data_IF_553026497282
#
_entry.id   IF_553026497282
#
_cell.length_a   1.000
_cell.length_b   1.000
_cell.length_c   1.000
_cell.angle_alpha   90.00
_cell.angle_beta   90.00
_cell.angle_gamma   90.00
#
_symmetry.space_group_name_H-M   'P 1'
#
loop_
_entity.id
_entity.type
_entity.pdbx_description
1 polymer ?
#
# COMPACT_ATOMS: atom_id res chain seq x y z
N UNK A 1 18.86 -2.41 7.51
CA UNK A 1 17.94 -2.80 8.71
C UNK A 1 17.68 -4.16 7.84
N UNK A 2 17.59 -5.63 8.29
CA UNK A 2 17.33 -6.63 7.59
C UNK A 2 15.87 -6.31 7.66
N UNK A 3 15.53 -6.94 5.94
CA UNK A 3 14.17 -6.58 5.04
C UNK A 3 12.89 -7.93 6.46
N UNK A 4 12.00 -6.65 6.41
CA UNK A 4 10.79 -7.62 7.48
C UNK A 4 10.22 -8.87 7.39
N UNK A 5 10.23 -10.04 7.43
CA UNK A 5 9.67 -11.17 7.25
C UNK A 5 7.72 -10.68 6.67
N UNK A 6 7.40 -9.82 7.10
CA UNK A 6 6.00 -9.44 6.25
C UNK A 6 6.08 -9.00 5.16
N UNK A 7 7.30 -8.43 4.50
CA UNK A 7 7.21 -8.19 3.50
C UNK A 7 7.57 -9.17 2.40
N UNK A 8 8.78 -10.06 2.77
CA UNK A 8 8.99 -11.86 1.83
C UNK A 8 7.32 -12.32 1.44
N UNK A 9 6.75 -11.84 2.96
CA UNK A 9 5.27 -12.40 2.28
C UNK A 9 4.20 -12.17 1.55
N UNK A 10 4.58 -10.73 1.80
CA UNK A 10 3.78 -10.00 0.79
C UNK A 10 3.99 -10.26 -0.48
N UNK A 11 5.09 -9.85 -1.09
CA UNK A 11 5.33 -10.19 -2.34
C UNK A 11 5.01 -12.00 -2.84
N UNK A 12 5.37 -12.74 -2.20
CA UNK A 12 5.01 -14.10 -1.94
C UNK A 12 3.68 -14.48 -2.78
N UNK A 13 2.65 -13.47 -2.73
CA UNK A 13 1.17 -13.42 -2.82
C UNK A 13 1.26 -13.13 -4.20
N UNK A 14 1.88 -11.68 -5.11
CA UNK A 14 1.35 -11.32 -6.46
C UNK A 14 3.18 -11.65 -6.85
N UNK A 15 3.00 -12.25 -7.70
CA UNK A 15 3.89 -11.88 -9.01
C UNK A 15 4.59 -10.70 -9.64
N UNK A 16 3.00 -10.36 -9.81
CA UNK A 16 3.08 -8.81 -10.19
C UNK A 16 3.59 -7.83 -9.29
N UNK A 17 3.69 -7.94 -7.98
CA UNK A 17 4.33 -6.75 -6.73
C UNK A 17 5.61 -7.21 -6.76
N UNK A 18 6.00 -8.37 -6.71
CA UNK A 18 7.24 -8.96 -6.85
C UNK A 18 8.26 -8.31 -7.52
N UNK A 19 7.44 -8.36 -8.97
CA UNK A 19 8.06 -7.99 -9.76
C UNK A 19 8.37 -6.33 -9.91
N UNK A 20 7.28 -5.51 -9.48
CA UNK A 20 7.44 -4.36 -9.19
C UNK A 20 8.45 -3.66 -8.43
N UNK A 21 8.60 -4.61 -7.07
CA UNK A 21 9.64 -4.24 -5.77
C UNK A 21 11.13 -4.42 -6.64
N UNK A 22 11.51 -5.71 -7.15
CA UNK A 22 12.83 -5.73 -7.85
C UNK A 22 12.85 -4.50 -9.25
N UNK A 23 12.16 -4.25 -9.79
CA UNK A 23 12.17 -2.84 -10.79
C UNK A 23 12.36 -1.67 -9.82
N UNK A 24 11.61 -1.58 -9.22
CA UNK A 24 12.20 -0.15 -8.34
C UNK A 24 13.61 -0.25 -7.16
N UNK A 25 13.48 -1.60 -6.85
CA UNK A 25 15.31 -1.14 -6.27
C UNK A 25 15.59 -0.67 -7.63
N UNK A 26 16.27 -1.63 -8.15
CA UNK A 26 16.98 -1.48 -9.46
C UNK A 26 17.13 0.08 -10.55
N UNK A 27 15.56 0.79 -10.18
CA UNK A 27 15.72 2.20 -10.05
C UNK A 27 16.34 3.01 -9.19
N UNK A 28 16.37 2.46 -7.88
CA UNK A 28 16.74 3.57 -6.58
C UNK A 28 18.12 2.98 -6.82
N UNK A 29 19.02 2.00 -6.83
CA UNK A 29 20.33 2.06 -6.96
C UNK A 29 20.53 2.74 -8.27
N UNK A 30 20.54 3.38 -9.29
CA UNK A 30 20.87 3.75 -10.48
C UNK A 30 20.39 5.55 -10.03
N UNK A 31 19.48 5.64 -9.18
CA UNK A 31 19.08 7.19 -8.80
C UNK A 31 20.09 7.49 -7.96
N UNK A 32 20.71 6.77 -7.17
CA UNK A 32 21.32 6.59 -5.63
C UNK A 32 22.70 6.05 -5.80
N UNK A 33 23.90 6.01 -6.98
CA UNK A 33 24.76 5.20 -7.00
C UNK A 33 26.02 5.34 -5.72
N UNK A 34 25.66 6.40 -5.18
CA UNK A 34 26.48 6.41 -3.84
C UNK A 34 26.03 6.41 -2.42
N UNK A 35 24.38 5.85 -2.52
CA UNK A 35 23.62 5.23 -1.17
C UNK A 35 23.69 3.27 -1.29
N UNK A 36 24.16 2.98 -0.15
CA UNK A 36 24.61 1.67 0.00
C UNK A 36 23.18 1.29 0.74
N UNK A 37 22.29 2.38 0.73
CA UNK A 37 21.57 2.13 1.46
C UNK A 37 20.43 1.32 0.69
N UNK A 38 19.29 0.26 1.04
CA UNK A 38 18.25 0.34 0.27
C UNK A 38 16.97 1.57 0.04
N UNK A 39 16.60 1.20 -0.94
CA UNK A 39 15.01 2.29 -0.63
C UNK A 39 14.29 2.76 0.79
N UNK A 40 14.37 3.62 0.91
CA UNK A 40 13.31 3.67 2.77
C UNK A 40 12.02 2.89 2.16
N UNK A 41 11.53 2.27 3.24
CA UNK A 41 10.26 1.57 3.30
C UNK A 41 9.31 2.48 2.99
N UNK A 42 8.88 3.51 2.98
CA UNK A 42 7.68 4.09 2.71
C UNK A 42 7.87 4.43 1.28
N UNK A 43 8.57 4.42 0.87
CA UNK A 43 9.06 5.02 -0.90
C UNK A 43 7.96 3.54 -1.64
N UNK A 44 9.15 2.35 -1.34
CA UNK A 44 9.27 0.97 -1.45
C UNK A 44 7.47 0.50 -1.62
N UNK A 45 7.03 1.11 -0.20
CA UNK A 45 5.36 1.11 -0.33
C UNK A 45 4.75 1.74 -1.12
N UNK A 46 5.27 3.03 -1.39
CA UNK A 46 4.29 3.98 -2.42
C UNK A 46 4.58 3.17 -3.85
N UNK A 47 5.34 2.41 -4.38
CA UNK A 47 5.39 2.39 -5.73
C UNK A 47 4.62 0.53 -5.40
N UNK A 48 4.61 -0.21 -4.46
CA UNK A 48 3.67 -1.25 -4.34
C UNK A 48 2.19 -0.79 -4.66
N UNK A 49 2.29 0.20 -3.91
CA UNK A 49 0.92 0.95 -4.11
C UNK A 49 0.13 1.01 -5.59
N UNK A 50 1.14 2.09 -6.06
CA UNK A 50 0.92 2.12 -7.37
C UNK A 50 0.48 1.25 -8.27
N UNK A 51 1.58 -0.20 -8.46
CA UNK A 51 1.40 -1.33 -8.40
C UNK A 51 0.54 -1.98 -8.26
N UNK A 52 -0.05 -1.73 -7.46
CA UNK A 52 -1.50 -2.23 -6.77
C UNK A 52 -2.38 -2.02 -7.72
N UNK A 53 -2.73 -0.46 -7.50
CA UNK A 53 -4.13 0.16 -8.23
C UNK A 53 -3.79 -0.87 -9.76
N UNK A 54 -2.63 -0.45 -10.40
CA UNK A 54 -2.14 -0.57 -11.93
C UNK A 54 -2.39 -1.83 -12.22
N UNK A 55 -1.93 -3.18 -11.80
CA UNK A 55 -2.41 -4.20 -11.81
C UNK A 55 -3.90 -5.06 -11.15
N UNK A 56 -4.47 -4.13 -10.67
CA UNK A 56 -5.60 -4.72 -9.66
C UNK A 56 -7.10 -5.71 -10.24
N UNK A 57 -6.66 -5.63 -11.84
CA UNK A 57 -7.56 -6.44 -12.65
C UNK A 57 -6.84 -8.05 -12.76
N UNK A 58 -5.34 -8.05 -12.84
CA UNK A 58 -4.62 -9.40 -13.03
C UNK A 58 -4.71 -9.71 -11.87
N UNK A 59 -4.25 -9.02 -10.56
CA UNK A 59 -4.30 -9.46 -8.83
C UNK A 59 -5.75 -9.94 -9.22
N UNK A 60 -5.97 -11.74 -8.79
CA UNK A 60 -7.07 -12.10 -8.58
C UNK A 60 -7.70 -11.86 -6.33
N UNK A 61 -8.90 -11.64 -6.04
CA UNK A 61 -9.92 -11.36 -5.11
C UNK A 61 -9.22 -12.09 -4.27
N UNK A 62 -8.65 -13.21 -3.99
CA UNK A 62 -7.92 -13.76 -2.65
C UNK A 62 -6.73 -13.25 -2.74
N UNK A 63 -5.56 -13.14 -3.61
CA UNK A 63 -4.45 -12.16 -3.75
C UNK A 63 -5.17 -11.32 -2.80
N UNK A 64 -5.68 -9.89 -3.88
CA UNK A 64 -6.01 -8.76 -2.98
C UNK A 64 -6.48 -8.87 -1.17
N UNK A 65 -7.12 -9.85 -0.96
CA UNK A 65 -7.75 -9.68 0.60
C UNK A 65 -6.44 -10.38 1.14
N UNK A 66 -5.66 -10.70 0.80
CA UNK A 66 -4.13 -11.47 1.42
C UNK A 66 -2.95 -10.51 1.57
N UNK A 67 -2.65 -9.77 0.47
CA UNK A 67 -2.19 -8.73 0.40
C UNK A 67 -2.53 -7.41 1.47
N UNK A 68 -3.97 -7.13 1.62
CA UNK A 68 -4.45 -5.54 2.22
C UNK A 68 -4.36 -6.85 3.81
N UNK A 69 -4.98 -7.92 4.10
CA UNK A 69 -4.56 -8.14 4.95
C UNK A 69 -3.34 -8.27 6.04
N UNK A 70 -2.37 -8.41 5.78
CA UNK A 70 -0.69 -8.35 6.23
C UNK A 70 -0.66 -6.76 6.04
N UNK A 71 -1.03 -6.02 5.50
CA UNK A 71 -0.43 -4.67 5.54
C UNK A 71 -1.68 -4.33 6.41
N UNK A 72 -3.05 -4.61 6.78
CA UNK A 72 -3.78 -4.07 8.21
C UNK A 72 -3.07 -4.17 9.43
N UNK A 73 -2.67 -5.98 9.16
CA UNK A 73 -2.12 -6.40 10.60
C UNK A 73 -0.75 -5.37 10.90
N UNK A 74 0.23 -4.81 10.14
CA UNK A 74 1.32 -3.92 10.17
C UNK A 74 0.82 -2.98 10.31
N UNK A 75 0.17 -2.33 9.72
CA UNK A 75 -0.54 -1.04 10.14
C UNK A 75 -0.79 -0.75 11.46
N UNK A 76 -1.50 -1.99 12.07
CA UNK A 76 -2.73 -2.12 13.30
C UNK A 76 -1.57 -2.39 14.54
N UNK A 77 -0.85 -3.26 14.08
CA UNK A 77 0.17 -3.94 15.14
C UNK A 77 1.65 -4.23 15.20
N UNK A 78 2.43 -3.36 14.27
CA UNK A 78 3.44 -3.45 13.85
C UNK A 78 3.95 -2.20 14.90
N UNK A 79 5.19 -2.11 14.50
CA UNK A 79 5.95 -0.54 15.44
C UNK A 79 5.56 0.82 14.67
N UNK A 80 5.55 1.71 15.15
CA UNK A 80 5.34 2.93 14.82
C UNK A 80 5.53 3.31 13.61
N UNK A 81 6.84 3.01 13.11
CA UNK A 81 7.66 3.02 12.08
C UNK A 81 7.42 2.38 10.82
N UNK A 82 6.80 1.08 10.82
CA UNK A 82 6.13 -0.18 10.08
C UNK A 82 4.79 0.50 9.76
N UNK A 83 4.39 0.80 10.95
CA UNK A 83 2.65 1.33 10.70
C UNK A 83 2.44 2.84 9.96
N UNK A 84 3.54 3.68 10.29
CA UNK A 84 2.83 5.16 9.62
C UNK A 84 3.39 4.65 8.10
N UNK A 85 4.38 4.19 8.22
CA UNK A 85 5.03 3.33 6.40
C UNK A 85 4.25 2.80 5.59
N UNK A 86 3.38 1.83 6.10
CA UNK A 86 2.35 1.23 5.67
C UNK A 86 0.87 2.13 5.51
N UNK A 87 0.56 3.13 6.22
CA UNK A 87 -0.74 4.08 6.34
C UNK A 87 -0.09 5.22 5.05
N UNK A 88 1.34 5.62 5.14
CA UNK A 88 1.30 7.10 4.21
C UNK A 88 2.25 6.52 3.12
N UNK A 89 3.10 5.08 3.03
CA UNK A 89 3.59 4.48 2.15
C UNK A 89 2.22 4.19 1.43
N UNK A 90 1.59 3.09 1.38
CA UNK A 90 0.63 2.51 0.97
C UNK A 90 -0.67 2.71 0.62
N UNK A 91 -1.22 3.22 1.80
CA UNK A 91 -3.02 3.10 1.82
C UNK A 91 -2.96 5.04 1.35
N UNK A 92 -2.03 5.92 1.69
CA UNK A 92 -2.43 7.09 1.13
C UNK A 92 -2.32 7.37 -0.27
N UNK A 93 -1.26 6.29 -1.16
CA UNK A 93 -1.05 6.14 -2.71
C UNK A 93 -2.52 5.54 -3.54
N UNK A 94 -2.99 4.71 -3.00
CA UNK A 94 -4.05 3.54 -2.84
C UNK A 94 -5.27 5.15 -2.99
N UNK A 95 -5.39 5.60 -1.90
CA UNK A 95 -6.80 6.91 -1.84
C UNK A 95 -6.19 8.29 -2.93
N UNK A 96 -5.20 7.90 -3.00
CA UNK A 96 -4.81 9.73 -3.94
C UNK A 96 -4.84 8.95 -5.79
N UNK A 97 -4.98 7.82 -6.07
CA UNK A 97 -5.34 6.94 -6.78
C UNK A 97 -6.59 6.91 -7.01
N UNK A 98 -7.66 7.04 -6.25
CA UNK A 98 -9.37 7.43 -6.24
C UNK A 98 -9.59 8.70 -6.84
N UNK A 99 -9.15 9.70 -6.34
CA UNK A 99 -9.19 10.88 -7.06
C UNK A 99 -8.77 10.73 -8.59
N UNK A 100 -8.24 9.65 -8.89
CA UNK A 100 -7.24 9.97 -10.68
C UNK A 100 -8.28 9.04 -11.09
N UNK A 101 -9.21 8.32 -10.49
CA UNK A 101 -10.00 7.68 -11.40
C UNK A 101 -10.35 6.13 -10.72
N UNK A 102 -9.46 5.50 -10.02
CA UNK A 102 -9.18 4.28 -9.48
C UNK A 102 -10.58 3.48 -8.76
N UNK A 103 -11.54 2.93 -9.04
CA UNK A 103 -12.61 2.43 -8.71
C UNK A 103 -12.47 1.96 -6.79
N UNK A 104 -12.40 2.60 -6.26
CA UNK A 104 -11.41 2.33 -4.57
C UNK A 104 -12.56 1.01 -3.86
N UNK A 105 -14.21 1.02 -4.33
CA UNK A 105 -14.96 0.65 -3.96
C UNK A 105 -14.70 -0.86 -4.08
N UNK A 106 -14.40 -1.14 -5.23
CA UNK A 106 -13.38 -2.27 -5.78
C UNK A 106 -12.87 -3.39 -4.54
N UNK A 107 -12.09 -2.59 -3.81
CA UNK A 107 -11.23 -3.39 -2.54
C UNK A 107 -11.53 -2.35 -1.61
N UNK A 108 -12.59 -1.87 -1.00
CA UNK A 108 -12.79 -0.94 -0.05
C UNK A 108 -12.80 -2.25 1.10
N UNK A 109 -14.16 -2.97 1.04
CA UNK A 109 -14.53 -4.32 1.36
C UNK A 109 -13.44 -5.18 1.78
N UNK A 110 -12.51 -5.50 1.07
CA UNK A 110 -11.06 -6.17 1.38
C UNK A 110 -10.55 -5.61 2.48
N UNK A 111 -10.14 -3.99 2.64
CA UNK A 111 -9.54 -3.28 3.67
C UNK A 111 -9.81 -3.16 4.80
N UNK A 112 -8.97 -3.47 5.93
CA UNK A 112 -9.16 -3.68 7.31
C UNK A 112 -9.50 -2.35 8.02
N UNK A 113 -9.73 -2.48 9.61
CA UNK A 113 -10.34 -1.24 10.21
C UNK A 113 -9.47 -0.26 10.39
N UNK A 114 -8.55 -0.70 10.29
CA UNK A 114 -7.62 0.94 10.81
C UNK A 114 -7.01 1.49 9.03
N UNK A 115 -6.76 0.76 8.57
CA UNK A 115 -6.39 1.10 7.04
C UNK A 115 -7.61 2.00 6.51
N UNK A 116 -8.59 1.61 6.88
CA UNK A 116 -10.07 2.25 6.32
C UNK A 116 -9.97 3.73 7.28
N UNK A 117 -9.67 3.19 8.33
CA UNK A 117 -10.09 5.02 9.53
C UNK A 117 -8.99 5.36 8.82
N UNK A 118 -8.00 5.49 8.58
CA UNK A 118 -6.63 6.25 8.38
C UNK A 118 -7.47 6.46 7.13
N UNK A 119 -7.48 5.89 6.02
CA UNK A 119 -8.35 6.80 4.64
C UNK A 119 -9.51 7.33 5.35
N UNK A 120 -10.13 7.08 5.53
CA UNK A 120 -11.37 8.37 5.87
C UNK A 120 -10.97 9.49 6.89
N UNK A 121 -9.91 9.37 8.17
CA UNK A 121 -9.36 10.63 8.61
C UNK A 121 -8.36 11.69 7.67
N UNK A 122 -8.03 11.08 6.64
CA UNK A 122 -6.91 11.33 5.57
C UNK A 122 -7.88 12.40 4.94
N UNK A 123 -9.22 11.92 4.18
CA UNK A 123 -10.35 12.99 3.61
C UNK A 123 -10.55 14.18 4.54
N UNK A 124 -11.24 13.55 5.70
CA UNK A 124 -11.31 14.81 6.72
C UNK A 124 -10.63 15.99 6.86
N UNK A 125 -9.27 15.29 6.87
CA UNK A 125 -8.33 16.13 6.89
C UNK A 125 -8.10 16.99 5.64
N UNK A 126 -8.69 16.59 4.71
CA UNK A 126 -7.99 17.79 3.13
C UNK A 126 -9.52 18.33 2.91
N UNK A 127 -10.49 17.87 3.56
CA UNK A 127 -11.75 18.93 3.54
C UNK A 127 -12.63 17.71 1.96
N UNK A 128 -11.92 16.73 1.26
CA UNK A 128 -12.58 15.80 0.61
C UNK A 128 -13.88 15.29 0.98
N UNK A 129 -14.97 15.87 0.28
CA UNK A 129 -16.32 14.90 0.57
C UNK A 129 -16.43 13.62 0.08
N UNK A 130 -16.51 12.82 1.05
CA UNK A 130 -16.84 11.20 1.24
C UNK A 130 -18.02 10.90 0.68
N UNK A 131 -18.11 9.70 -0.09
CA UNK A 131 -19.29 8.95 -0.83
C UNK A 131 -19.67 8.20 0.48
N UNK A 132 -21.10 7.65 0.36
CA UNK A 132 -21.98 7.09 1.73
C UNK A 132 -21.40 5.95 2.18
N UNK A 133 -21.31 5.45 0.53
CA UNK A 133 -20.05 4.12 0.71
C UNK A 133 -18.65 3.56 1.53
N UNK A 134 -17.83 4.74 1.87
CA UNK A 134 -16.76 5.05 2.58
C UNK A 134 -17.25 5.43 4.24
N UNK A 135 -18.55 5.57 4.62
CA UNK A 135 -18.90 5.60 5.72
C UNK A 135 -19.64 5.09 6.60
N UNK A 136 -20.05 3.59 5.98
CA UNK A 136 -21.11 2.19 6.56
C UNK A 136 -20.05 1.61 6.96
N UNK A 137 -20.25 1.52 8.04
CA UNK A 137 -19.77 0.52 9.18
C UNK A 137 -20.16 -0.83 8.91
#
# INVERSE_FOLDING_TARGET
MPEPQWWTSLLDISPELAAEDVRSQARWRRLTPHQEEEQPLTIRLGDLGQAFVANIASISPDQRRRILSILEDVQASGNEQEGTAVATGFFEVVLGAWDEGFDLRAIWEDMGLESRTYCISLNEFHGVKMPDWMSRK
#
